data_IF_642397514374
#
_entry.id   IF_642397514374
#
_cell.length_a   1.000
_cell.length_b   1.000
_cell.length_c   1.000
_cell.angle_alpha   90.00
_cell.angle_beta   90.00
_cell.angle_gamma   90.00
#
_symmetry.space_group_name_H-M   'P 1'
#
loop_
_entity.id
_entity.type
_entity.pdbx_description
1 polymer ?
#
# COMPACT_ATOMS: atom_id res chain seq x y z
N UNK A 1 6.41 8.06 15.76
CA UNK A 1 5.04 8.75 15.52
C UNK A 1 4.38 8.15 14.73
N UNK A 2 3.25 8.00 14.47
CA UNK A 2 2.15 6.98 14.21
C UNK A 2 1.98 6.35 12.71
N UNK A 3 1.74 5.13 12.00
CA UNK A 3 0.98 5.09 11.27
C UNK A 3 -0.50 5.51 10.65
N UNK A 4 -1.23 5.13 12.48
CA UNK A 4 -2.46 6.14 12.73
C UNK A 4 -2.18 7.87 12.21
N UNK A 5 -0.93 7.95 12.90
CA UNK A 5 -0.50 9.27 13.21
C UNK A 5 0.10 9.80 11.95
N UNK A 6 0.71 8.80 10.79
CA UNK A 6 1.11 9.01 9.60
C UNK A 6 0.34 8.90 8.40
N UNK A 7 -0.79 8.74 8.60
CA UNK A 7 -2.08 8.58 7.77
C UNK A 7 -2.63 9.98 8.27
N UNK A 8 -2.63 9.80 9.57
CA UNK A 8 -3.21 11.49 10.26
C UNK A 8 -2.01 12.25 9.84
N UNK A 9 -0.99 11.92 9.98
CA UNK A 9 0.62 13.01 9.49
C UNK A 9 0.18 13.06 7.93
N UNK A 10 0.21 12.39 7.21
CA UNK A 10 -0.23 12.39 5.92
C UNK A 10 -1.37 13.12 5.45
N UNK A 11 -2.85 12.56 6.06
CA UNK A 11 -3.85 13.62 5.64
C UNK A 11 -3.51 15.06 6.45
N UNK A 12 -2.73 15.57 7.73
CA UNK A 12 -2.69 16.25 8.45
C UNK A 12 -1.52 17.23 7.58
N UNK A 13 -0.35 16.82 7.50
CA UNK A 13 0.49 17.45 6.73
C UNK A 13 0.26 17.99 5.20
N UNK A 14 0.02 17.04 4.58
CA UNK A 14 -1.40 18.08 3.28
C UNK A 14 -1.78 19.05 3.65
N UNK A 15 -2.23 19.41 5.10
CA UNK A 15 -3.07 20.33 5.44
C UNK A 15 -2.81 21.73 6.22
N UNK A 16 -1.01 21.25 6.45
CA UNK A 16 -0.61 22.94 7.61
C UNK A 16 0.23 23.62 6.53
N UNK A 17 0.74 22.87 5.29
CA UNK A 17 1.18 24.16 4.70
C UNK A 17 -0.10 25.14 3.75
N UNK A 18 -1.20 24.89 3.97
CA UNK A 18 -2.08 25.33 2.81
C UNK A 18 -2.42 26.20 3.83
N UNK A 19 -2.39 27.46 3.88
CA UNK A 19 -2.44 28.64 4.55
C UNK A 19 -3.92 28.84 3.79
N UNK A 20 -5.07 28.39 4.33
CA UNK A 20 -6.44 28.58 4.28
C UNK A 20 -6.93 28.12 4.75
N UNK A 21 -7.06 27.91 6.52
CA UNK A 21 -8.10 27.55 7.41
C UNK A 21 -9.76 27.97 7.64
N UNK A 22 -10.41 27.15 6.92
CA UNK A 22 -11.89 27.82 7.19
C UNK A 22 -12.39 26.78 8.42
N UNK A 23 -13.18 27.05 9.27
CA UNK A 23 -13.76 26.42 10.74
C UNK A 23 -14.29 25.12 10.52
N UNK A 24 -14.43 24.57 9.22
CA UNK A 24 -15.68 23.29 8.57
C UNK A 24 -14.49 22.26 8.02
N UNK A 25 -13.06 22.36 8.17
CA UNK A 25 -12.79 20.97 7.85
C UNK A 25 -12.21 19.57 8.67
N UNK A 26 -13.35 18.82 8.82
CA UNK A 26 -13.11 17.59 9.31
C UNK A 26 -11.51 17.26 8.59
N UNK A 27 -10.34 16.54 9.25
CA UNK A 27 -9.42 16.37 9.07
C UNK A 27 -9.60 14.95 8.07
N UNK A 28 -8.98 14.96 6.72
CA UNK A 28 -8.93 13.79 6.34
C UNK A 28 -8.92 12.69 7.14
N UNK A 29 -7.93 12.34 7.61
CA UNK A 29 -7.84 11.27 8.36
C UNK A 29 -9.14 10.77 9.18
N UNK A 30 -9.91 11.92 9.88
CA UNK A 30 -11.73 11.52 10.08
C UNK A 30 -12.58 11.21 9.09
N UNK A 31 -12.38 11.71 8.04
CA UNK A 31 -13.22 11.58 6.59
C UNK A 31 -12.92 10.25 6.62
N UNK A 32 -11.67 9.57 6.27
CA UNK A 32 -10.95 8.34 5.52
C UNK A 32 -12.04 7.54 7.10
N UNK A 33 -11.58 7.77 8.30
CA UNK A 33 -12.42 6.91 9.36
C UNK A 33 -13.90 6.97 9.17
N UNK A 34 -15.02 8.09 8.79
CA UNK A 34 -16.34 8.20 8.82
C UNK A 34 -17.16 8.05 6.85
N UNK A 35 -16.16 8.08 6.30
CA UNK A 35 -16.71 7.93 4.61
C UNK A 35 -16.73 6.44 3.68
N UNK A 36 -17.53 6.21 3.33
CA UNK A 36 -16.69 4.61 2.27
C UNK A 36 -15.66 5.05 1.58
N UNK A 37 -15.79 6.12 0.91
CA UNK A 37 -14.90 6.69 -0.17
C UNK A 37 -14.56 8.41 -0.05
N UNK A 38 -12.99 8.43 0.16
CA UNK A 38 -12.67 9.73 0.14
C UNK A 38 -11.81 10.06 -1.06
N UNK A 39 -12.09 11.09 -2.12
CA UNK A 39 -11.21 11.48 -3.07
C UNK A 39 -10.97 12.87 -2.97
N UNK A 40 -9.36 12.55 -3.06
CA UNK A 40 -8.14 13.98 -2.97
C UNK A 40 -7.97 14.01 -4.04
N UNK A 41 -8.19 15.21 -4.76
CA UNK A 41 -6.95 15.88 -5.54
C UNK A 41 -6.45 16.64 -5.24
N UNK A 42 -5.40 16.78 -5.74
CA UNK A 42 -3.89 17.60 -5.01
C UNK A 42 -3.55 18.14 -6.25
N UNK A 43 -3.27 19.66 -6.47
CA UNK A 43 -2.57 20.17 -7.42
C UNK A 43 -0.86 19.81 -7.19
N UNK A 44 -0.59 19.85 -5.89
CA UNK A 44 0.62 19.34 -5.60
C UNK A 44 0.82 18.49 -4.50
N UNK A 45 0.98 17.35 -4.20
CA UNK A 45 1.50 16.78 -2.91
C UNK A 45 2.38 17.33 -2.31
N UNK A 46 2.83 18.58 -1.70
CA UNK A 46 3.55 18.83 -1.10
C UNK A 46 3.54 18.24 0.38
N UNK A 47 3.50 16.73 -0.18
CA UNK A 47 4.03 15.29 1.26
C UNK A 47 5.40 15.65 1.62
N UNK A 48 5.60 16.44 2.81
CA UNK A 48 6.72 16.22 3.53
C UNK A 48 6.34 14.46 4.14
N UNK A 49 6.88 13.41 2.74
CA UNK A 49 6.77 12.55 2.94
C UNK A 49 7.79 12.02 4.26
N UNK A 50 7.46 11.12 4.92
CA UNK A 50 8.40 10.36 5.62
C UNK A 50 9.11 9.44 4.69
N UNK A 51 10.67 9.78 4.90
CA UNK A 51 11.80 8.58 4.14
C UNK A 51 11.44 7.72 4.78
N UNK A 52 10.48 6.91 5.80
CA UNK A 52 10.27 5.39 5.82
C UNK A 52 9.42 4.85 5.13
N UNK A 53 9.43 4.05 4.61
CA UNK A 53 8.00 2.97 4.48
C UNK A 53 6.93 2.85 5.25
N UNK A 54 5.69 2.50 5.09
CA UNK A 54 4.77 2.17 5.73
C UNK A 54 3.41 0.89 4.91
N UNK A 55 2.74 0.78 5.91
CA UNK A 55 1.48 0.03 5.50
C UNK A 55 0.71 0.42 5.38
N UNK A 56 0.09 0.48 3.94
CA UNK A 56 -1.13 0.96 3.47
C UNK A 56 -2.39 -0.07 4.59
N UNK A 57 -3.28 0.94 5.02
CA UNK A 57 -4.47 0.44 6.16
C UNK A 57 -5.49 0.26 5.12
N UNK A 58 -5.97 0.79 4.10
CA UNK A 58 -7.22 1.02 3.26
C UNK A 58 -6.62 0.55 1.49
N UNK A 59 -7.78 0.10 1.07
CA UNK A 59 -7.63 0.29 -0.44
C UNK A 59 -7.41 1.69 -0.97
N UNK A 60 -6.20 1.87 -1.86
CA UNK A 60 -5.68 3.41 -2.55
C UNK A 60 -5.98 2.96 -4.10
N UNK A 61 -6.74 4.05 -4.82
CA UNK A 61 -6.35 4.04 -6.22
C UNK A 61 -5.96 5.37 -6.47
N UNK A 62 -5.05 5.27 -6.81
CA UNK A 62 -3.88 6.14 -7.92
C UNK A 62 -3.51 6.79 -9.12
N UNK A 63 -4.11 7.61 -9.73
CA UNK A 63 -4.29 8.16 -10.96
C UNK A 63 -3.07 9.13 -11.28
N UNK A 64 -2.22 9.18 -12.11
CA UNK A 64 -1.22 10.47 -12.31
C UNK A 64 -1.75 11.10 -13.44
N UNK A 65 -1.90 12.25 -12.97
CA UNK A 65 -2.37 13.17 -14.45
C UNK A 65 -1.27 13.67 -15.22
N UNK A 66 0.00 14.87 -14.29
CA UNK A 66 1.61 14.86 -14.88
C UNK A 66 2.28 14.60 -14.01
N UNK A 67 3.49 14.86 -14.56
CA UNK A 67 4.95 14.98 -13.40
C UNK A 67 5.11 13.61 -13.59
N UNK A 68 6.06 13.28 -12.40
CA UNK A 68 6.99 11.91 -12.51
C UNK A 68 6.54 11.93 -10.82
N UNK A 69 6.68 10.79 -10.59
CA UNK A 69 7.34 10.28 -9.09
C UNK A 69 8.25 8.91 -9.40
N UNK A 70 9.56 9.17 -8.25
CA UNK A 70 9.80 7.89 -7.53
C UNK A 70 9.93 7.28 -6.49
N UNK A 71 8.94 6.36 -6.26
CA UNK A 71 8.44 5.42 -5.06
C UNK A 71 8.59 4.13 -4.86
N UNK A 72 8.33 3.40 -3.73
CA UNK A 72 8.77 2.22 -3.52
C UNK A 72 7.66 1.08 -3.07
N UNK A 73 7.08 0.61 -3.90
CA UNK A 73 5.94 -0.50 -3.53
C UNK A 73 6.11 -1.61 -3.27
N UNK A 74 5.52 -2.50 -2.07
CA UNK A 74 6.71 -3.89 -1.48
C UNK A 74 8.06 -3.93 -1.71
N UNK A 75 8.22 -2.97 -1.52
CA UNK A 75 9.98 -2.48 -1.17
C UNK A 75 10.71 -2.47 -2.35
N UNK A 76 10.48 -2.34 -4.02
CA UNK A 76 10.53 -2.66 -5.14
C UNK A 76 9.94 -1.55 -5.56
N UNK A 77 11.43 -0.57 -6.61
CA UNK A 77 11.36 0.85 -7.22
C UNK A 77 10.16 0.89 -8.26
N UNK A 78 9.12 1.67 -8.36
CA UNK A 78 8.35 2.06 -9.15
C UNK A 78 8.92 3.44 -9.28
N UNK A 79 8.21 3.95 -10.89
CA UNK A 79 8.19 4.75 -11.85
C UNK A 79 7.25 5.19 -12.05
N UNK A 80 6.39 6.30 -11.41
CA UNK A 80 5.25 6.55 -11.77
C UNK A 80 5.13 7.59 -13.02
N UNK A 81 4.87 7.57 -13.87
CA UNK A 81 4.43 8.65 -15.03
C UNK A 81 3.15 8.91 -15.18
N UNK A 82 3.11 10.63 -16.42
CA UNK A 82 1.57 10.55 -16.34
C UNK A 82 0.78 9.31 -16.63
N UNK A 83 -0.58 9.39 -16.43
CA UNK A 83 -1.49 8.42 -17.40
C UNK A 83 -1.35 6.93 -16.57
N UNK A 84 -0.27 7.12 -15.57
CA UNK A 84 -0.18 5.98 -14.91
C UNK A 84 -1.16 5.73 -13.51
N UNK A 85 -1.58 4.42 -13.81
CA UNK A 85 -2.67 4.11 -12.59
C UNK A 85 -2.06 2.68 -11.12
N UNK A 86 -2.50 3.22 -10.21
CA UNK A 86 -1.64 2.01 -9.04
C UNK A 86 -3.14 1.93 -8.29
N UNK A 87 -3.01 0.72 -8.11
CA UNK A 87 -4.12 0.27 -6.94
C UNK A 87 -3.01 -0.39 -5.78
N UNK A 88 -3.45 -0.03 -4.24
CA UNK A 88 -2.70 -0.22 -3.48
C UNK A 88 -3.65 -0.98 -2.11
N UNK A 89 -3.64 -1.85 -2.30
CA UNK A 89 -4.07 -2.88 -1.66
C UNK A 89 -3.66 -2.74 0.24
N UNK A 90 -4.51 -3.19 1.38
CA UNK A 90 -4.90 -3.07 2.88
C UNK A 90 -3.42 -4.23 2.74
N UNK A 91 -2.66 -3.75 3.77
CA UNK A 91 -1.06 -4.92 3.89
C UNK A 91 -0.15 -4.17 3.30
N UNK A 92 -0.03 -4.06 1.68
CA UNK A 92 1.21 -3.07 0.96
C UNK A 92 1.73 -2.22 1.45
N UNK A 93 2.54 -2.19 1.40
CA UNK A 93 4.63 -1.23 1.93
C UNK A 93 4.76 -0.63 1.07
N UNK A 94 4.25 1.11 1.32
CA UNK A 94 5.04 2.05 0.47
C UNK A 94 5.65 2.78 1.22
N UNK A 95 6.69 2.98 0.56
CA UNK A 95 7.71 4.26 0.22
C UNK A 95 7.28 5.47 -0.33
N UNK A 96 6.92 7.04 -0.17
CA UNK A 96 6.71 7.46 -1.45
C UNK A 96 8.50 8.50 -1.74
N UNK A 97 8.78 8.41 -2.80
CA UNK A 97 10.29 8.88 -2.71
C UNK A 97 9.81 10.46 -3.68
N UNK A 98 10.89 10.88 -4.59
CA UNK A 98 11.11 11.74 -4.82
C UNK A 98 9.71 12.09 -6.05
N UNK A 99 9.74 13.67 -6.96
CA UNK A 99 8.79 13.37 -7.34
C UNK A 99 8.89 15.16 -8.20
N UNK A 100 8.18 15.55 -8.85
CA UNK A 100 8.42 16.45 -10.06
C UNK A 100 7.16 17.91 -9.53
N UNK A 101 7.93 19.22 -9.83
CA UNK A 101 6.62 19.88 -9.52
C UNK A 101 5.99 20.13 -9.81
N UNK A 102 5.35 19.16 -11.17
CA UNK A 102 3.76 19.38 -11.86
C UNK A 102 3.47 18.12 -11.00
N UNK A 103 4.05 17.28 -10.25
CA UNK A 103 3.29 16.04 -10.02
C UNK A 103 1.83 16.35 -9.55
N UNK A 104 0.46 15.81 -10.22
CA UNK A 104 -0.41 15.88 -9.94
C UNK A 104 -1.29 14.32 -9.85
N UNK A 105 -1.98 14.16 -9.00
CA UNK A 105 -2.61 12.84 -8.90
C UNK A 105 -3.89 13.04 -8.62
N UNK A 106 -5.08 11.84 -8.71
CA UNK A 106 -6.53 11.66 -7.91
C UNK A 106 -6.01 10.43 -6.91
N UNK A 107 -6.21 10.63 -5.47
CA UNK A 107 -6.33 9.34 -4.95
C UNK A 107 -7.93 9.06 -4.81
N UNK A 108 -8.41 8.06 -4.92
CA UNK A 108 -9.33 7.39 -4.27
C UNK A 108 -9.21 6.55 -2.92
N UNK A 109 -9.35 6.50 -1.81
CA UNK A 109 -9.45 5.98 -0.65
C UNK A 109 -10.36 5.35 -0.06
N UNK A 110 -10.47 4.39 -0.15
CA UNK A 110 -11.62 3.37 0.25
C UNK A 110 -11.68 3.18 1.51
N UNK A 111 -12.55 2.81 2.00
CA UNK A 111 -12.70 2.58 3.98
C UNK A 111 -12.50 1.25 3.60
N UNK A 112 -11.69 0.71 4.84
CA UNK A 112 -11.30 -0.84 5.71
C UNK A 112 -13.02 -1.58 5.50
N UNK A 113 -13.76 -1.34 6.09
CA UNK A 113 -14.89 -1.44 6.06
C UNK A 113 -15.91 -2.05 4.30
N UNK A 114 -15.83 -1.15 3.74
CA UNK A 114 -16.24 -0.98 2.13
C UNK A 114 -15.10 -1.57 1.57
N UNK A 115 -14.22 -2.44 1.57
CA UNK A 115 -13.03 -2.50 1.22
C UNK A 115 -13.61 -4.28 1.30
N UNK A 116 -13.50 -4.40 2.23
CA UNK A 116 -14.29 -6.10 3.06
C UNK A 116 -15.72 -6.47 2.28
N UNK A 117 -16.42 -5.63 2.39
CA UNK A 117 -17.90 -5.59 1.13
C UNK A 117 -17.16 -5.84 -0.43
N UNK A 118 -16.26 -5.29 -0.96
CA UNK A 118 -16.04 -5.32 -2.33
C UNK A 118 -15.05 -6.29 -2.50
N UNK A 119 -14.40 -7.19 -1.77
CA UNK A 119 -13.55 -8.70 -1.58
C UNK A 119 -14.28 -9.38 -1.88
N UNK A 120 -16.01 -9.34 -1.99
CA UNK A 120 -16.95 -10.34 -2.32
C UNK A 120 -17.22 -10.61 -3.77
N UNK A 121 -17.43 -9.65 -4.20
CA UNK A 121 -17.51 -8.80 -5.54
C UNK A 121 -16.47 -9.39 -6.72
N UNK A 122 -16.87 -10.34 -7.48
CA UNK A 122 -16.36 -10.90 -8.46
C UNK A 122 -15.19 -10.28 -9.33
N UNK A 123 -15.48 -9.08 -9.98
CA UNK A 123 -14.94 -7.55 -10.62
C UNK A 123 -13.75 -7.79 -9.64
N UNK A 124 -13.73 -6.94 -8.68
CA UNK A 124 -12.83 -6.76 -7.66
C UNK A 124 -11.68 -7.90 -7.54
N UNK A 125 -12.20 -9.74 -7.29
CA UNK A 125 -11.98 -10.55 -7.17
C UNK A 125 -10.74 -10.92 -8.32
N UNK A 126 -11.08 -10.59 -9.22
CA UNK A 126 -10.60 -10.95 -10.77
C UNK A 126 -9.29 -10.04 -10.87
N UNK A 127 -9.64 -8.25 -10.48
CA UNK A 127 -8.29 -7.96 -10.27
C UNK A 127 -7.58 -8.20 -9.65
N UNK A 128 -7.55 -8.59 -8.42
CA UNK A 128 -6.90 -8.87 -6.83
C UNK A 128 -5.88 -10.06 -7.62
N UNK A 129 -6.37 -11.10 -8.48
CA UNK A 129 -5.96 -12.23 -9.45
C UNK A 129 -4.58 -11.75 -10.09
N UNK A 130 -4.67 -10.95 -10.16
CA UNK A 130 -3.59 -9.80 -11.13
C UNK A 130 -2.69 -8.86 -10.37
N UNK A 131 -2.42 -9.11 -9.08
CA UNK A 131 -1.81 -7.94 -8.15
C UNK A 131 -0.12 -7.99 -8.08
N UNK A 132 0.37 -8.45 -9.24
CA UNK A 132 1.80 -8.79 -9.22
C UNK A 132 2.30 -7.32 -9.68
N UNK A 133 1.74 -6.42 -9.76
CA UNK A 133 2.01 -4.67 -10.04
C UNK A 133 1.42 -4.12 -9.53
N UNK A 134 1.63 -3.01 -8.64
CA UNK A 134 0.53 -2.02 -8.27
C UNK A 134 0.31 -1.08 -9.29
N UNK A 135 0.73 -0.90 -10.10
CA UNK A 135 0.88 0.42 -11.50
C UNK A 135 0.88 -0.02 -12.40
N UNK A 136 0.50 0.70 -13.64
CA UNK A 136 0.85 0.21 -15.04
C UNK A 136 0.22 1.52 -15.74
N UNK A 137 0.99 1.50 -17.21
CA UNK A 137 -0.02 2.72 -17.68
C UNK A 137 -1.10 2.43 -18.81
N UNK A 138 -1.53 3.85 -18.69
CA UNK A 138 -2.62 3.81 -19.71
C UNK A 138 -2.89 4.15 -20.85
N UNK A 139 -3.28 3.74 -21.55
CA UNK A 139 -2.93 4.57 -23.27
C UNK A 139 -3.80 5.98 -23.09
N UNK A 140 -3.90 6.55 -23.91
CA UNK A 140 -4.93 8.23 -23.94
C UNK A 140 -6.30 7.78 -23.74
N UNK A 141 -6.49 6.77 -24.65
CA UNK A 141 -8.10 6.44 -24.90
C UNK A 141 -8.43 6.07 -23.38
N UNK A 142 -7.56 4.58 -22.65
CA UNK A 142 -8.00 3.98 -21.20
C UNK A 142 -8.01 5.01 -20.64
N UNK A 143 -6.52 6.14 -20.61
CA UNK A 143 -7.27 7.08 -19.17
C UNK A 143 -8.22 8.21 -19.59
N UNK A 144 -8.56 8.42 -20.62
CA UNK A 144 -9.80 9.06 -20.41
C UNK A 144 -11.20 8.64 -20.34
N UNK A 145 -11.32 7.21 -20.66
CA UNK A 145 -12.68 6.53 -19.81
C UNK A 145 -12.31 6.55 -18.30
N UNK A 146 -10.87 6.13 -18.02
CA UNK A 146 -11.26 5.93 -16.45
C UNK A 146 -11.51 7.37 -15.73
N UNK A 147 -10.60 8.42 -16.20
CA UNK A 147 -10.89 9.93 -15.81
C UNK A 147 -12.62 10.26 -15.65
N UNK A 148 -13.45 9.55 -16.92
CA UNK A 148 -14.94 10.23 -17.07
C UNK A 148 -15.49 8.92 -15.87
N UNK A 149 -15.08 7.95 -15.90
CA UNK A 149 -15.55 6.96 -14.29
C UNK A 149 -15.25 7.53 -13.03
N UNK A 150 -14.28 8.15 -13.04
CA UNK A 150 -13.65 9.20 -11.33
C UNK A 150 -14.68 10.37 -11.39
N UNK A 151 -14.99 10.78 -12.41
CA UNK A 151 -16.00 12.04 -12.50
C UNK A 151 -17.33 11.72 -11.90
N UNK A 152 -17.72 10.66 -12.52
CA UNK A 152 -18.76 10.20 -12.12
C UNK A 152 -18.86 9.78 -10.63
N UNK A 153 -18.00 8.67 -9.94
CA UNK A 153 -17.71 8.49 -8.78
C UNK A 153 -17.84 9.52 -7.82
N UNK A 154 -16.72 10.39 -7.68
CA UNK A 154 -17.20 11.62 -7.14
C UNK A 154 -18.46 12.89 -7.27
N UNK A 155 -19.23 12.44 -8.35
CA UNK A 155 -20.83 12.81 -8.17
C UNK A 155 -21.25 12.11 -7.31
N UNK A 156 -20.88 10.54 -7.39
CA UNK A 156 -21.98 10.13 -6.36
C UNK A 156 -21.06 10.31 -5.06
N UNK A 157 -19.79 10.25 -4.44
CA UNK A 157 -19.03 10.34 -2.93
C UNK A 157 -19.62 11.66 -2.37
N UNK A 158 -20.21 12.92 -3.61
CA UNK A 158 -20.57 14.21 -2.81
C UNK A 158 -22.20 14.02 -2.49
N UNK A 159 -22.74 12.95 -2.64
CA UNK A 159 -24.35 12.79 -2.92
C UNK A 159 -24.68 12.23 -1.44
N UNK A 160 -26.23 12.86 -1.06
CA UNK A 160 -26.37 12.49 0.42
C UNK A 160 -27.68 11.27 -0.31
N UNK A 161 -27.81 10.90 -1.16
CA UNK A 161 -28.52 10.50 -1.83
C UNK A 161 -28.81 8.49 -1.12
N UNK A 162 -30.59 8.08 -0.62
CA UNK A 162 -30.39 7.10 0.16
C UNK A 162 -29.82 5.34 -0.20
N UNK A 163 -29.81 5.75 -1.88
CA UNK A 163 -28.62 4.76 -2.58
C UNK A 163 -27.46 5.05 -3.23
N UNK A 164 -26.68 5.53 -1.93
CA UNK A 164 -24.97 6.33 -2.55
C UNK A 164 -24.64 5.10 -2.52
N UNK A 165 -24.89 4.37 -1.04
CA UNK A 165 -23.55 3.17 -0.75
C UNK A 165 -23.36 1.66 -2.06
N UNK A 166 -25.16 1.55 -2.51
CA UNK A 166 -24.94 0.74 -3.07
C UNK A 166 -24.23 1.14 -4.84
N UNK A 167 -24.54 2.68 -4.89
CA UNK A 167 -24.36 3.18 -6.36
C UNK A 167 -22.76 3.06 -6.18
N UNK A 168 -21.90 3.32 -4.86
CA UNK A 168 -20.50 3.69 -5.05
C UNK A 168 -19.82 2.56 -5.40
N UNK A 169 -20.78 0.80 -4.63
CA UNK A 169 -20.43 -0.33 -5.06
C UNK A 169 -19.84 -0.69 -6.59
N UNK A 170 -21.22 -0.11 -7.19
CA UNK A 170 -21.47 -0.73 -8.76
C UNK A 170 -20.36 0.12 -9.38
N UNK A 171 -20.36 1.81 -9.06
CA UNK A 171 -19.02 2.29 -10.06
C UNK A 171 -17.58 1.91 -9.51
N UNK A 172 -17.63 0.90 -8.54
CA UNK A 172 -15.57 0.37 -8.46
C UNK A 172 -16.00 -0.76 -9.49
N UNK A 173 -17.06 -1.78 -8.91
CA UNK A 173 -17.06 -2.60 -9.82
C UNK A 173 -16.82 -2.67 -11.45
N UNK A 174 -17.11 -1.65 -12.26
CA UNK A 174 -17.11 -1.04 -13.27
C UNK A 174 -15.29 -0.51 -13.01
N UNK A 175 -15.07 0.35 -11.99
CA UNK A 175 -13.94 0.53 -12.54
C UNK A 175 -12.28 -0.34 -12.05
N UNK A 176 -12.80 -1.44 -11.53
CA UNK A 176 -12.55 -2.68 -11.88
C UNK A 176 -12.46 -3.64 -12.26
N UNK A 177 -13.27 -3.72 -13.12
CA UNK A 177 -13.44 -4.40 -14.06
C UNK A 177 -13.06 -3.92 -15.76
N UNK A 178 -12.57 -2.38 -15.31
CA UNK A 178 -12.20 -1.82 -16.41
C UNK A 178 -10.69 -1.83 -16.62
N UNK A 179 -10.10 -2.07 -14.91
CA UNK A 179 -8.57 -2.36 -14.77
C UNK A 179 -8.26 -3.61 -15.09
N UNK A 180 -8.82 -4.55 -14.68
CA UNK A 180 -8.38 -5.48 -15.43
C UNK A 180 -8.72 -6.06 -16.76
N UNK A 181 -9.38 -5.18 -17.09
CA UNK A 181 -9.25 -5.62 -18.99
C UNK A 181 -7.94 -4.70 -19.49
N UNK A 182 -7.86 -3.28 -18.69
CA UNK A 182 -7.04 -2.65 -19.81
C UNK A 182 -5.53 -3.20 -19.16
N UNK A 183 -5.46 -4.01 -17.94
CA UNK A 183 -4.31 -4.77 -18.10
C UNK A 183 -3.85 -5.74 -18.35
N UNK A 184 -5.00 -6.65 -18.89
CA UNK A 184 -5.06 -8.11 -19.90
C UNK A 184 -4.29 -7.66 -21.27
N UNK A 185 -4.11 -6.53 -21.60
CA UNK A 185 -3.44 -5.56 -23.15
C UNK A 185 -2.37 -5.74 -23.38
N UNK A 186 -1.96 -5.74 -21.56
CA UNK A 186 -0.32 -4.96 -21.43
C UNK A 186 0.53 -6.07 -21.05
N UNK A 187 -0.05 -8.00 -20.53
CA UNK A 187 0.80 -8.78 -19.59
C UNK A 187 1.66 -9.58 -20.62
N UNK A 188 1.34 -9.12 -22.36
CA UNK A 188 1.75 -10.49 -22.79
C UNK A 188 3.59 -9.97 -22.63
N UNK A 189 4.48 -9.51 -22.36
CA UNK A 189 5.80 -9.45 -21.97
C UNK A 189 6.65 -9.54 -20.88
N UNK A 190 5.29 -10.16 -19.55
CA UNK A 190 6.44 -10.42 -18.47
C UNK A 190 7.23 -11.64 -18.37
N UNK A 191 8.17 -11.53 -17.70
CA UNK A 191 9.23 -12.67 -17.39
C UNK A 191 8.79 -13.74 -16.42
N UNK A 192 9.14 -15.03 -16.40
CA UNK A 192 8.94 -15.85 -15.25
C UNK A 192 9.47 -16.03 -14.26
N UNK A 193 10.42 -14.93 -14.08
CA UNK A 193 11.31 -14.26 -12.62
C UNK A 193 9.85 -13.15 -11.88
N UNK A 194 9.35 -12.32 -12.66
CA UNK A 194 8.59 -11.33 -11.96
C UNK A 194 7.54 -12.14 -11.08
N UNK A 195 7.29 -13.32 -11.96
CA UNK A 195 5.90 -13.91 -11.43
C UNK A 195 6.59 -14.90 -9.73
N UNK A 196 7.92 -15.68 -9.84
CA UNK A 196 8.65 -15.82 -9.02
C UNK A 196 8.77 -14.98 -7.48
N UNK A 197 9.06 -13.76 -7.82
CA UNK A 197 8.66 -12.90 -6.71
C UNK A 197 8.33 -12.22 -5.97
N UNK A 198 6.87 -12.28 -7.17
CA UNK A 198 5.27 -11.83 -6.53
C UNK A 198 4.79 -12.87 -5.42
N UNK A 199 4.75 -14.43 -6.11
CA UNK A 199 4.55 -15.82 -5.26
C UNK A 199 5.18 -15.67 -3.73
N UNK A 200 6.34 -15.87 -3.96
CA UNK A 200 7.29 -15.54 -2.67
C UNK A 200 6.81 -14.02 -1.48
N UNK A 201 6.65 -13.31 -2.62
CA UNK A 201 5.70 -12.01 -1.61
C UNK A 201 4.51 -12.11 -1.32
N UNK A 202 3.66 -12.53 -1.91
CA UNK A 202 2.30 -13.05 -1.09
C UNK A 202 1.92 -13.93 -0.37
N UNK A 203 3.25 -14.81 -0.06
CA UNK A 203 3.88 -16.24 1.22
C UNK A 203 4.12 -15.11 1.92
N UNK A 204 5.45 -14.47 1.77
CA UNK A 204 5.90 -13.79 3.03
C UNK A 204 4.76 -12.55 3.93
N UNK A 205 4.10 -12.28 3.13
CA UNK A 205 2.90 -10.91 3.29
C UNK A 205 2.01 -11.65 4.35
N UNK A 206 1.66 -13.13 4.10
CA UNK A 206 0.53 -14.23 4.36
C UNK A 206 1.39 -14.88 5.74
N UNK A 207 2.49 -14.82 5.64
CA UNK A 207 2.80 -15.55 6.85
C UNK A 207 4.23 -15.30 7.96
N UNK A 208 4.85 -13.67 7.35
CA UNK A 208 5.71 -13.28 7.72
C UNK A 208 5.92 -13.69 9.49
N UNK A 209 4.65 -13.93 10.17
CA UNK A 209 4.47 -13.55 11.70
C UNK A 209 4.40 -15.55 12.22
N UNK A 210 4.80 -16.29 11.30
CA UNK A 210 4.80 -17.75 11.98
C UNK A 210 6.15 -18.72 10.88
N UNK A 211 6.54 -18.00 10.25
CA UNK A 211 8.15 -18.04 9.34
C UNK A 211 8.93 -17.14 9.03
N UNK A 212 10.23 -17.29 9.77
CA UNK A 212 11.10 -16.31 9.18
C UNK A 212 11.94 -16.83 8.69
N UNK A 213 12.34 -18.11 8.49
CA UNK A 213 13.24 -19.06 7.51
C UNK A 213 13.44 -19.03 6.36
N UNK A 214 13.82 -18.48 5.09
CA UNK A 214 14.78 -18.82 3.97
C UNK A 214 13.79 -20.21 2.97
N UNK A 215 14.03 -21.53 3.94
CA UNK A 215 14.04 -22.64 3.88
C UNK A 215 12.59 -22.57 3.53
N UNK A 216 11.39 -22.38 4.34
CA UNK A 216 10.20 -22.57 4.52
C UNK A 216 9.44 -22.18 2.86
N UNK A 217 9.97 -20.53 2.93
CA UNK A 217 9.70 -20.10 1.82
C UNK A 217 9.77 -21.17 0.06
N UNK A 218 11.35 -21.45 0.35
CA UNK A 218 11.52 -22.11 -0.74
C UNK A 218 11.02 -23.58 -1.17
N UNK A 219 10.71 -24.39 0.09
CA UNK A 219 10.49 -25.44 -0.18
C UNK A 219 8.64 -24.91 -0.80
N UNK A 220 7.89 -23.70 0.07
CA UNK A 220 6.51 -23.52 -0.02
C UNK A 220 6.21 -23.28 -2.07
N UNK A 221 7.52 -23.13 -2.33
CA UNK A 221 7.71 -23.05 -3.92
C UNK A 221 8.08 -24.14 -4.85
N UNK A 222 8.37 -25.02 -4.36
CA UNK A 222 9.03 -26.36 -4.72
C UNK A 222 10.27 -26.03 -5.33
N UNK A 223 10.91 -24.57 -4.83
CA UNK A 223 12.56 -24.44 -5.16
C UNK A 223 13.51 -25.10 -4.16
N UNK A 224 15.15 -25.26 -4.33
CA UNK A 224 15.99 -25.65 -3.35
C UNK A 224 15.93 -23.92 -3.15
N UNK A 225 16.83 -23.91 -1.94
CA UNK A 225 16.60 -22.90 -0.88
C UNK A 225 17.89 -22.09 -1.59
N UNK A 226 18.73 -22.74 -1.82
CA UNK A 226 20.40 -22.13 -2.95
C UNK A 226 19.64 -21.60 -4.29
N UNK A 227 18.79 -22.20 -5.34
CA UNK A 227 18.15 -21.59 -6.38
C UNK A 227 17.32 -20.42 -6.07
N UNK A 228 16.43 -20.06 -4.99
CA UNK A 228 15.49 -19.19 -4.56
C UNK A 228 16.11 -18.03 -4.41
N UNK A 229 17.34 -18.51 -3.74
CA UNK A 229 18.07 -17.06 -3.00
C UNK A 229 18.79 -16.57 -4.18
N UNK A 230 19.35 -17.71 -4.82
CA UNK A 230 20.04 -16.42 -6.36
C UNK A 230 18.94 -15.50 -7.70
N UNK A 231 17.80 -16.53 -7.44
CA UNK A 231 16.78 -15.91 -8.11
C UNK A 231 15.88 -14.34 -7.57
N UNK A 232 16.08 -14.42 -6.56
CA UNK A 232 15.28 -13.28 -5.44
C UNK A 232 16.52 -11.99 -5.68
N UNK A 233 17.31 -12.25 -5.37
CA UNK A 233 18.95 -11.53 -4.92
C UNK A 233 18.99 -11.01 -6.30
N UNK A 234 19.20 -11.72 -7.59
CA UNK A 234 19.17 -11.46 -8.99
C UNK A 234 18.43 -10.32 -9.77
N UNK A 235 16.88 -10.63 -9.28
CA UNK A 235 15.61 -9.91 -9.39
C UNK A 235 15.48 -8.79 -9.09
N UNK A 236 15.84 -8.68 -7.67
CA UNK A 236 15.33 -7.41 -6.54
C UNK A 236 16.53 -6.82 -6.12
N UNK A 237 17.61 -7.20 -6.60
CA UNK A 237 18.81 -6.95 -5.84
C UNK A 237 19.54 -6.91 -4.01
N UNK A 238 18.36 -7.84 -3.70
CA UNK A 238 17.70 -8.25 -1.96
C UNK A 238 18.21 -9.59 -1.87
N UNK A 239 18.70 -10.04 -1.01
CA UNK A 239 18.20 -11.67 -0.38
C UNK A 239 16.86 -12.11 -0.06
N UNK A 240 16.33 -12.85 -0.35
CA UNK A 240 15.22 -13.12 0.47
C UNK A 240 14.95 -12.71 2.08
N UNK A 241 16.46 -13.11 2.62
CA UNK A 241 16.30 -13.01 4.35
C UNK A 241 16.02 -11.40 4.25
N UNK A 242 16.66 -10.34 3.52
CA UNK A 242 16.24 -9.10 3.92
C UNK A 242 15.04 -8.88 3.41
N UNK A 243 14.65 -9.40 2.59
CA UNK A 243 12.94 -9.32 2.20
C UNK A 243 12.08 -9.73 3.40
N UNK A 244 12.74 -10.81 3.84
CA UNK A 244 11.95 -11.17 5.48
C UNK A 244 12.00 -10.27 6.40
N UNK A 245 13.08 -9.91 6.70
CA UNK A 245 13.74 -8.81 7.81
C UNK A 245 13.14 -7.31 7.67
N UNK A 246 13.01 -6.76 6.45
CA UNK A 246 12.10 -5.75 5.97
C UNK A 246 10.69 -5.64 6.47
N UNK A 247 10.17 -7.06 5.75
CA UNK A 247 8.82 -7.04 6.37
C UNK A 247 8.76 -7.08 7.70
N UNK A 248 9.18 -8.02 8.21
CA UNK A 248 9.38 -7.88 9.88
C UNK A 248 9.43 -6.45 10.29
N UNK A 249 10.47 -5.81 10.13
CA UNK A 249 10.56 -4.36 10.80
C UNK A 249 9.53 -3.50 10.23
N UNK A 250 8.85 -3.68 9.00
CA UNK A 250 7.39 -2.64 8.95
C UNK A 250 6.02 -2.80 9.79
N UNK A 251 6.11 -4.34 9.81
CA UNK A 251 4.76 -4.39 10.90
C UNK A 251 5.21 -4.78 12.80
N UNK A 252 6.85 -4.91 12.67
CA UNK A 252 6.84 -4.57 14.23
C UNK A 252 6.58 -3.08 14.74
N UNK A 253 7.32 -1.99 13.65
CA UNK A 253 7.25 -0.30 13.30
C UNK A 253 5.42 -0.62 13.88
N UNK A 254 4.70 -0.94 13.00
CA UNK A 254 3.58 -0.38 13.13
C UNK A 254 2.81 -0.83 14.32
N UNK A 255 3.20 -1.88 14.71
CA UNK A 255 2.80 -3.03 16.01
C UNK A 255 2.83 -2.14 16.99
N UNK A 256 4.39 -1.43 17.44
CA UNK A 256 4.82 -0.95 18.36
C UNK A 256 4.06 0.42 18.41
N UNK A 257 3.63 1.21 17.21
CA UNK A 257 2.95 2.08 17.32
C UNK A 257 1.32 2.26 17.11
N UNK A 258 0.80 1.32 16.81
CA UNK A 258 -0.82 0.96 17.17
C UNK A 258 -1.22 0.44 17.92
N UNK A 259 -0.46 -0.84 18.50
CA UNK A 259 -1.61 -1.32 19.77
C UNK A 259 -0.32 -1.29 20.72
N UNK A 260 -0.72 0.34 21.08
CA UNK A 260 -0.21 0.42 22.35
C UNK A 260 -0.58 0.18 23.96
N UNK A 261 -1.79 -1.01 23.77
CA UNK A 261 -2.37 -2.02 24.65
C UNK A 261 -1.59 -3.43 24.68
N UNK A 262 -0.36 -3.71 23.80
CA UNK A 262 0.25 -5.16 24.05
C UNK A 262 1.79 -4.43 24.78
N UNK A 263 2.18 -5.35 25.37
CA UNK A 263 3.51 -5.25 25.45
C UNK A 263 4.66 -5.58 24.88
N UNK A 264 5.85 -5.24 24.74
CA UNK A 264 6.78 -5.33 23.62
C UNK A 264 6.73 -7.55 23.88
N UNK A 265 6.73 -8.00 24.69
CA UNK A 265 6.82 -9.26 25.26
C UNK A 265 5.33 -9.76 24.08
N UNK A 266 4.18 -9.07 24.11
CA UNK A 266 3.24 -10.13 23.43
C UNK A 266 3.26 -9.55 21.65
N UNK A 267 3.74 -8.28 21.60
CA UNK A 267 4.40 -7.75 20.11
C UNK A 267 5.04 -9.05 19.53
N UNK A 268 6.16 -9.77 20.34
CA UNK A 268 6.87 -10.35 19.74
C UNK A 268 6.58 -11.46 19.54
N UNK A 269 5.51 -12.38 20.52
CA UNK A 269 4.78 -13.30 20.37
C UNK A 269 4.04 -13.17 18.47
N UNK A 270 3.34 -12.29 18.68
CA UNK A 270 2.46 -11.89 17.50
C UNK A 270 3.38 -11.96 16.14
N UNK A 271 4.87 -11.27 16.59
CA UNK A 271 5.60 -11.41 14.89
C UNK A 271 6.04 -12.70 14.82
N UNK A 272 5.77 -13.70 15.92
CA UNK A 272 6.62 -15.22 15.18
C UNK A 272 8.12 -15.52 16.09
N UNK A 273 8.14 -14.49 17.09
CA UNK A 273 9.66 -14.42 17.79
C UNK A 273 9.40 -15.42 18.80
N UNK A 274 10.00 -16.49 19.02
CA UNK A 274 10.48 -17.02 20.60
C UNK A 274 10.94 -16.42 21.58
N UNK A 275 10.92 -15.07 21.74
CA UNK A 275 11.11 -14.38 23.21
C UNK A 275 11.35 -12.89 22.78
N UNK A 276 10.95 -12.13 23.67
CA UNK A 276 10.86 -10.19 23.76
C UNK A 276 12.44 -10.42 23.44
N UNK A 277 13.56 -10.80 23.99
CA UNK A 277 14.87 -10.46 23.73
C UNK A 277 15.49 -10.95 22.39
N UNK A 278 14.72 -12.13 21.61
CA UNK A 278 15.25 -12.02 20.06
C UNK A 278 14.87 -11.31 19.24
N UNK A 279 13.47 -10.50 19.48
CA UNK A 279 12.81 -9.39 19.12
C UNK A 279 13.49 -8.00 19.36
N UNK A 280 13.73 -8.11 20.39
CA UNK A 280 14.97 -6.66 21.02
C UNK A 280 15.95 -6.50 20.38
N UNK A 281 16.83 -7.27 20.11
CA UNK A 281 18.06 -7.54 19.14
C UNK A 281 17.60 -7.46 18.06
N UNK A 282 16.88 -8.40 17.39
CA UNK A 282 16.44 -8.04 15.96
C UNK A 282 16.18 -6.21 15.28
N UNK A 283 14.97 -6.10 16.58
CA UNK A 283 14.73 -4.64 16.03
C UNK A 283 15.85 -4.08 16.05
N UNK A 284 16.21 -3.83 16.97
CA UNK A 284 17.74 -2.93 17.47
C UNK A 284 18.98 -3.22 16.17
N UNK A 285 19.00 -3.88 15.65
CA UNK A 285 20.20 -4.33 14.86
C UNK A 285 19.49 -3.83 13.20
N UNK A 286 18.15 -3.67 13.29
CA UNK A 286 17.81 -2.97 11.69
C UNK A 286 17.57 -1.99 11.80
N UNK A 287 17.09 -1.09 13.11
CA UNK A 287 16.46 -0.05 13.07
C UNK A 287 17.25 0.77 13.79
N UNK A 288 18.72 0.43 14.59
CA UNK A 288 18.80 1.56 15.71
C UNK A 288 18.33 1.49 17.07
N UNK A 289 17.41 1.39 17.05
CA UNK A 289 16.85 2.00 18.34
C UNK A 289 16.04 -0.06 18.87
N UNK A 290 16.13 0.78 20.31
CA UNK A 290 14.92 -0.67 21.17
C UNK A 290 13.65 -0.20 20.25
N UNK A 291 13.07 -1.32 20.92
CA UNK A 291 11.36 -1.50 20.79
C UNK A 291 10.44 -0.41 21.22
N UNK A 292 10.91 -0.38 22.84
CA UNK A 292 10.36 0.37 24.02
C UNK A 292 10.87 2.21 23.66
N UNK A 293 12.06 2.24 23.02
CA UNK A 293 12.68 3.88 22.71
C UNK A 293 11.56 3.85 21.09
N UNK A 294 11.83 3.20 20.35
CA UNK A 294 10.87 3.54 19.45
C UNK A 294 9.17 3.99 19.56
N UNK A 295 8.59 3.13 20.42
CA UNK A 295 7.09 3.46 20.97
C UNK A 295 6.97 4.69 21.71
N UNK A 296 8.27 5.02 22.21
CA UNK A 296 8.34 6.50 22.98
C UNK A 296 8.13 7.86 22.12
N UNK A 297 8.90 7.71 20.53
CA UNK A 297 9.03 8.44 19.65
C UNK A 297 10.22 9.34 19.87
N UNK A 298 11.23 8.85 20.48
CA UNK A 298 12.57 8.73 20.62
C UNK A 298 13.59 8.37 19.71
#
# INVERSE_FOLDING_TARGET
>A
MCVFTKIRIFATKLLTKSSIMNEHSTSIAQRIEQEEIVMIDEKTLSIALSSEAFISDHLTIIINHSGSSYSHFNMMPVEFHPHNIAVILPGHIIHVGEYTEDYRITLIIISRKFYEEMVTRESFMNYVRYQDHPNFALSEEQYTKMTTVMNTLRIIVDSEHPKRHETLANVLDIIFYALTRFRGEEEQEKTCYTHLFNAFYKLLISNYHQHHEVIWYAEQLCLTPKYFSSVIRENTGKSAAQWIDEVLVVHSKRLLHTRRDMTVQQIAYELGFNGSATFCRFFKDQTGLRPSEYRKGK
#
